data_IF_201792116521
#
_entry.id   IF_201792116521
#
_cell.length_a   1.000
_cell.length_b   1.000
_cell.length_c   1.000
_cell.angle_alpha   90.00
_cell.angle_beta   90.00
_cell.angle_gamma   90.00
#
_symmetry.space_group_name_H-M   'P 1'
#
loop_
_entity.id
_entity.type
_entity.pdbx_description
1 polymer ?
#
# COMPACT_ATOMS: atom_id res chain seq x y z
N UNK A 1 -24.46 16.93 1.51
CA UNK A 1 -24.48 15.36 1.54
C UNK A 1 -23.18 15.29 2.33
N UNK A 2 -23.52 13.72 2.96
CA UNK A 2 -22.60 13.82 4.28
C UNK A 2 -21.62 13.89 3.99
N UNK A 3 -20.65 13.34 3.34
CA UNK A 3 -19.24 13.39 2.72
C UNK A 3 -18.93 14.44 1.89
N UNK A 4 -19.49 15.08 1.20
CA UNK A 4 -18.95 16.30 0.16
C UNK A 4 -18.41 15.38 -1.19
N UNK A 5 -18.18 14.44 -1.11
CA UNK A 5 -17.63 13.93 -2.27
C UNK A 5 -18.72 13.37 -3.57
N UNK A 6 -17.35 13.54 -4.69
CA UNK A 6 -18.27 13.50 -5.97
C UNK A 6 -19.12 12.40 -6.01
N UNK A 7 -19.93 11.84 -6.80
CA UNK A 7 -21.03 10.79 -7.50
C UNK A 7 -20.04 10.62 -8.67
N UNK A 8 -20.02 9.31 -9.55
CA UNK A 8 -20.39 9.08 -10.67
C UNK A 8 -20.77 8.18 -11.26
N UNK A 9 -21.39 8.31 -12.27
CA UNK A 9 -22.73 7.42 -13.08
C UNK A 9 -20.86 6.56 -14.28
N UNK A 10 -20.87 5.06 -13.98
CA UNK A 10 -20.06 4.28 -14.50
C UNK A 10 -20.41 3.60 -15.48
N UNK A 11 -19.73 3.29 -16.59
CA UNK A 11 -19.91 1.87 -17.38
C UNK A 11 -20.02 0.55 -16.35
N UNK A 12 -20.77 -0.37 -16.65
CA UNK A 12 -20.48 -2.05 -16.59
C UNK A 12 -19.41 -2.94 -16.36
N UNK A 13 -19.16 -3.34 -15.46
CA UNK A 13 -17.69 -4.06 -15.46
C UNK A 13 -17.40 -5.07 -17.06
N UNK A 14 -18.51 -5.75 -17.19
CA UNK A 14 -18.70 -6.10 -19.04
C UNK A 14 -18.12 -5.28 -20.04
N UNK A 15 -18.41 -3.83 -19.57
CA UNK A 15 -17.77 -3.09 -20.80
C UNK A 15 -16.34 -3.10 -21.14
N UNK A 16 -16.10 -3.05 -22.32
CA UNK A 16 -14.76 -2.95 -23.32
C UNK A 16 -14.13 -2.18 -22.47
N UNK A 17 -14.54 -0.84 -22.11
CA UNK A 17 -13.80 0.34 -21.16
C UNK A 17 -13.21 -0.38 -19.89
N UNK A 18 -13.59 -1.05 -18.84
CA UNK A 18 -13.32 -1.59 -17.83
C UNK A 18 -12.74 -2.98 -17.85
N UNK A 19 -12.86 -3.88 -19.10
CA UNK A 19 -12.10 -4.86 -19.41
C UNK A 19 -10.93 -4.50 -20.03
N UNK A 20 -10.33 -3.20 -20.71
CA UNK A 20 -9.24 -2.80 -20.85
C UNK A 20 -8.63 -2.64 -19.50
N UNK A 21 -8.88 -1.75 -18.63
CA UNK A 21 -8.50 -1.46 -17.68
C UNK A 21 -7.76 -2.40 -16.57
N UNK A 22 -8.93 -3.58 -16.24
CA UNK A 22 -8.87 -4.68 -15.40
C UNK A 22 -7.32 -5.59 -16.48
N UNK A 23 -7.65 -5.64 -17.90
CA UNK A 23 -6.20 -6.14 -18.46
C UNK A 23 -4.81 -5.61 -17.88
N UNK A 24 -5.04 -4.32 -18.22
CA UNK A 24 -3.90 -3.84 -17.99
C UNK A 24 -3.35 -3.61 -16.20
N UNK A 25 -4.26 -3.76 -15.64
CA UNK A 25 -4.27 -3.82 -13.96
C UNK A 25 -3.16 -4.95 -13.57
N UNK A 26 -3.57 -6.27 -14.03
CA UNK A 26 -3.37 -7.12 -14.05
C UNK A 26 -1.83 -7.46 -15.32
N UNK A 27 -1.65 -6.63 -16.20
CA UNK A 27 -0.67 -6.81 -16.70
C UNK A 27 0.67 -6.38 -16.13
N UNK A 28 0.16 -5.07 -15.40
CA UNK A 28 1.20 -4.34 -14.75
C UNK A 28 1.50 -5.17 -13.55
N UNK A 29 0.45 -6.12 -12.59
CA UNK A 29 1.31 -7.57 -11.64
C UNK A 29 2.45 -8.35 -12.50
N UNK A 30 1.94 -8.60 -13.23
CA UNK A 30 2.58 -9.64 -14.10
C UNK A 30 4.50 -9.18 -14.10
N UNK A 31 4.30 -7.96 -15.22
CA UNK A 31 5.85 -7.20 -15.20
C UNK A 31 6.52 -7.00 -13.16
N UNK A 32 5.45 -6.92 -12.49
CA UNK A 32 5.78 -6.23 -11.43
C UNK A 32 6.88 -7.94 -10.23
N UNK A 33 5.62 -9.12 -10.63
CA UNK A 33 6.26 -10.01 -11.09
C UNK A 33 7.67 -10.80 -11.27
N UNK A 34 8.05 -10.22 -12.68
CA UNK A 34 9.18 -9.99 -13.23
C UNK A 34 10.68 -9.32 -12.70
N UNK A 35 9.70 -8.49 -11.96
CA UNK A 35 11.28 -7.64 -11.46
C UNK A 35 11.16 -7.73 -9.47
N UNK A 36 10.55 -8.69 -9.12
CA UNK A 36 10.02 -8.70 -7.60
C UNK A 36 11.55 -8.70 -7.13
N UNK A 37 12.30 -9.68 -7.00
CA UNK A 37 13.56 -10.21 -6.75
C UNK A 37 14.49 -8.62 -6.23
N UNK A 38 14.50 -8.02 -7.74
CA UNK A 38 15.42 -6.65 -7.85
C UNK A 38 14.88 -5.63 -7.04
N UNK A 39 13.76 -5.56 -6.29
CA UNK A 39 13.07 -4.74 -5.71
C UNK A 39 13.04 -4.95 -4.02
N UNK A 40 13.23 -6.43 -3.69
CA UNK A 40 13.27 -7.20 -2.32
C UNK A 40 14.46 -7.19 -1.94
N UNK A 41 15.86 -7.03 -3.47
CA UNK A 41 16.80 -6.92 -2.95
C UNK A 41 17.53 -5.67 -2.58
N UNK A 42 16.79 -4.46 -3.06
CA UNK A 42 16.55 -3.15 -2.86
C UNK A 42 16.10 -2.73 -1.55
N UNK A 43 15.05 -3.19 -1.20
CA UNK A 43 14.66 -3.04 0.47
C UNK A 43 15.50 -3.27 1.08
N UNK A 44 15.62 -4.69 0.90
CA UNK A 44 16.54 -5.67 2.17
C UNK A 44 17.93 -4.81 2.13
N UNK A 45 18.48 -4.17 1.46
CA UNK A 45 19.98 -3.12 1.43
C UNK A 45 19.20 -1.86 2.42
N UNK A 46 18.20 -1.47 2.28
CA UNK A 46 17.92 0.09 2.40
C UNK A 46 17.65 -0.19 3.78
N UNK A 47 16.99 -1.37 4.43
CA UNK A 47 16.83 -1.58 5.91
C UNK A 47 17.89 -1.18 6.72
N UNK A 48 19.17 -1.09 6.85
CA UNK A 48 20.13 -0.90 7.76
C UNK A 48 21.04 0.35 6.71
N UNK A 49 20.25 1.13 6.28
CA UNK A 49 20.58 2.53 5.66
C UNK A 49 20.99 3.46 6.48
N UNK A 50 22.04 4.50 6.92
CA UNK A 50 22.23 5.61 7.86
C UNK A 50 20.79 6.42 8.01
N UNK A 51 20.02 6.72 6.75
CA UNK A 51 18.91 7.43 6.94
C UNK A 51 17.79 6.88 7.55
N UNK A 52 17.34 7.88 8.17
CA UNK A 52 15.84 7.08 8.82
C UNK A 52 14.80 7.20 8.20
N UNK A 53 14.96 8.07 6.94
CA UNK A 53 13.90 8.09 6.13
C UNK A 53 13.61 6.81 5.26
N UNK A 54 14.96 6.35 4.59
CA UNK A 54 15.63 4.98 3.69
C UNK A 54 14.77 3.96 3.98
N UNK A 55 14.92 3.94 5.61
CA UNK A 55 14.91 2.60 6.72
C UNK A 55 13.49 2.70 6.55
N UNK A 56 12.57 3.64 6.44
CA UNK A 56 11.06 4.00 7.31
C UNK A 56 10.45 3.61 5.71
N UNK A 57 10.90 3.67 4.87
CA UNK A 57 10.52 3.30 3.47
C UNK A 57 10.97 2.00 3.33
N UNK A 58 11.74 1.77 3.41
CA UNK A 58 12.27 0.40 3.16
C UNK A 58 11.26 -0.91 4.09
N UNK A 59 11.35 -0.36 5.34
CA UNK A 59 10.47 -1.30 5.85
C UNK A 59 8.90 -1.50 5.77
N UNK A 60 8.20 -0.03 5.39
CA UNK A 60 6.67 -0.22 4.76
C UNK A 60 6.75 -0.78 3.53
N UNK A 61 7.84 -1.08 2.75
CA UNK A 61 7.70 -1.55 1.79
C UNK A 61 7.67 -3.18 1.78
N UNK A 62 8.43 -3.63 2.69
CA UNK A 62 8.54 -4.92 3.15
C UNK A 62 6.91 -5.33 3.73
N UNK A 63 6.90 -4.75 4.66
CA UNK A 63 5.54 -4.81 5.25
C UNK A 63 4.69 -4.89 4.16
N UNK A 64 4.24 -4.23 3.38
CA UNK A 64 3.56 -4.62 2.28
C UNK A 64 3.62 -5.41 1.49
N UNK A 65 4.85 -5.77 0.71
CA UNK A 65 5.36 -6.98 0.35
C UNK A 65 5.08 -8.24 0.94
N UNK A 66 5.38 -8.25 1.81
CA UNK A 66 5.05 -9.34 2.98
C UNK A 66 3.68 -9.57 3.94
N UNK A 67 3.30 -8.79 4.07
CA UNK A 67 2.11 -9.12 4.80
C UNK A 67 0.81 -8.36 4.09
N UNK A 68 0.73 -8.11 2.24
CA UNK A 68 -0.25 -7.41 1.75
C UNK A 68 -0.96 -6.29 2.36
N UNK A 69 -0.01 -5.30 3.30
CA UNK A 69 -1.27 -4.27 4.12
C UNK A 69 -1.35 -3.40 2.64
N UNK A 70 -2.80 -2.61 2.80
CA UNK A 70 -2.75 -1.32 1.90
C UNK A 70 -2.36 -0.04 2.11
N UNK A 71 -1.50 0.70 1.44
CA UNK A 71 -0.62 1.73 1.73
C UNK A 71 -1.11 2.57 2.74
N UNK A 72 -2.32 2.84 3.36
CA UNK A 72 -3.07 3.85 3.79
C UNK A 72 -2.64 5.29 3.64
N UNK A 73 -3.79 6.02 3.34
CA UNK A 73 -3.73 7.37 2.96
C UNK A 73 -4.15 7.98 4.29
N UNK A 74 -3.43 8.90 4.58
CA UNK A 74 -3.99 10.17 6.02
C UNK A 74 -5.69 10.14 5.42
N UNK A 75 -5.82 10.46 6.56
CA UNK A 75 -7.66 10.52 7.05
C UNK A 75 -7.61 11.64 7.71
N UNK A 76 -8.80 11.86 7.54
CA UNK A 76 -9.02 12.94 8.65
C UNK A 76 -10.35 12.52 10.23
N UNK A 77 -9.99 12.19 11.01
CA UNK A 77 -10.27 11.10 12.01
C UNK A 77 -11.69 12.07 12.98
N UNK A 78 -11.97 13.48 12.15
CA UNK A 78 -12.98 14.03 12.93
C UNK A 78 -14.35 13.61 12.10
N UNK A 79 -13.80 13.60 10.76
CA UNK A 79 -14.90 13.12 9.70
C UNK A 79 -14.87 11.60 9.29
N UNK A 80 -14.26 11.04 9.48
CA UNK A 80 -13.80 9.52 8.80
C UNK A 80 -13.39 8.36 9.76
N UNK A 81 -14.12 7.61 9.58
CA UNK A 81 -13.68 6.26 10.65
C UNK A 81 -11.63 6.12 11.12
N UNK A 82 -11.54 5.85 11.90
CA UNK A 82 -9.85 5.73 12.61
C UNK A 82 -10.03 4.32 11.49
N UNK A 83 -9.33 4.36 10.47
CA UNK A 83 -8.74 3.15 9.90
C UNK A 83 -7.22 3.34 9.19
N UNK A 84 -6.43 2.61 9.92
CA UNK A 84 -5.05 2.40 9.40
C UNK A 84 -4.68 1.80 8.39
N UNK A 85 -3.32 2.15 7.69
CA UNK A 85 -2.90 1.13 6.30
C UNK A 85 -1.36 1.27 6.74
N UNK A 86 -0.63 0.53 5.86
CA UNK A 86 1.31 0.72 6.34
C UNK A 86 1.67 2.00 6.87
N UNK A 87 1.44 2.93 6.11
CA UNK A 87 2.05 4.68 6.52
C UNK A 87 1.15 5.37 6.88
N UNK A 88 0.14 4.79 7.58
CA UNK A 88 -0.30 5.17 8.67
C UNK A 88 -0.70 4.47 10.05
N UNK A 89 0.69 3.49 10.44
CA UNK A 89 0.50 2.89 11.59
C UNK A 89 1.57 4.01 12.26
N UNK A 90 0.42 4.15 13.71
CA UNK A 90 0.98 4.19 14.94
C UNK A 90 1.34 3.44 15.77
N UNK A 91 2.83 3.73 17.01
CA UNK A 91 2.97 2.69 17.45
C UNK A 91 2.18 2.23 18.47
N UNK A 92 0.90 2.04 18.72
CA UNK A 92 0.09 1.38 19.77
C UNK A 92 -0.55 0.48 19.03
N UNK A 93 -0.64 -0.10 17.38
CA UNK A 93 -0.84 -0.82 16.45
C UNK A 93 0.43 -2.18 16.41
N UNK A 94 1.43 -1.80 16.86
CA UNK A 94 2.77 -2.77 17.11
C UNK A 94 2.90 -3.00 18.23
N UNK A 95 3.45 -4.53 18.65
CA UNK A 95 3.45 -4.98 19.77
C UNK A 95 4.62 -5.95 19.30
N UNK A 96 6.20 -5.52 20.43
CA UNK A 96 7.08 -6.84 20.03
C UNK A 96 7.24 -7.48 21.16
N UNK A 97 7.38 -8.93 20.62
CA UNK A 97 7.76 -9.68 22.22
C UNK A 97 8.93 -9.42 22.06
N UNK A 98 9.61 -9.17 23.10
CA UNK A 98 11.22 -9.15 23.74
C UNK A 98 12.01 -10.65 23.72
N UNK A 99 11.04 -11.66 23.93
CA UNK A 99 11.34 -12.99 23.52
C UNK A 99 11.68 -13.55 22.51
N UNK A 100 11.32 -12.86 21.42
CA UNK A 100 11.18 -13.56 20.00
C UNK A 100 12.57 -12.72 19.56
#
# INVERSE_FOLDING_TARGET
NINGQSKYMQLAAQSSFKGKSDRSKYNKAARLCGNIDKIRKDYKKNLTSKSNETRQLATAMWVIDRLALRVGGEKDTEEEADTVGCCSLRVEHLKFDPND
#
